data_IF_848497299145
#
_entry.id   IF_848497299145
#
_cell.length_a   1.000
_cell.length_b   1.000
_cell.length_c   1.000
_cell.angle_alpha   90.00
_cell.angle_beta   90.00
_cell.angle_gamma   90.00
#
_symmetry.space_group_name_H-M   'P 1'
#
loop_
_entity.id
_entity.type
_entity.pdbx_description
1 polymer ?
#
# COMPACT_ATOMS: atom_id res chain seq x y z
N UNK A 1 -27.54 -37.12 -6.63
CA UNK A 1 -28.13 -36.31 -5.24
C UNK A 1 -28.62 -34.72 -6.23
N UNK A 2 -29.49 -34.73 -5.76
CA UNK A 2 -30.21 -33.07 -6.13
C UNK A 2 -30.46 -32.24 -5.02
N UNK A 3 -29.67 -31.46 -4.32
CA UNK A 3 -29.76 -30.43 -3.31
C UNK A 3 -31.05 -29.78 -4.01
N UNK A 4 -31.94 -29.44 -3.09
CA UNK A 4 -32.79 -28.22 -3.74
C UNK A 4 -32.64 -27.39 -2.80
N UNK A 5 -32.14 -25.58 -3.41
CA UNK A 5 -31.46 -25.01 -2.38
C UNK A 5 -33.24 -24.16 -1.95
N UNK A 6 -33.77 -24.03 -0.93
CA UNK A 6 -35.08 -23.04 -1.22
C UNK A 6 -34.41 -21.29 -0.57
N UNK A 7 -34.65 -20.47 -1.76
CA UNK A 7 -33.86 -18.87 -1.38
C UNK A 7 -35.62 -19.11 -0.36
N UNK A 8 -34.93 -18.32 0.54
CA UNK A 8 -35.51 -17.15 1.83
C UNK A 8 -35.13 -15.73 1.51
N UNK A 9 -36.11 -15.04 1.02
CA UNK A 9 -36.17 -13.74 0.86
C UNK A 9 -36.30 -12.93 1.89
N UNK A 10 -35.97 -11.70 1.98
CA UNK A 10 -36.36 -10.25 3.02
C UNK A 10 -35.98 -10.53 4.29
N UNK A 11 -35.02 -10.08 4.72
CA UNK A 11 -35.25 -8.23 5.14
C UNK A 11 -34.60 -6.64 5.40
N UNK A 12 -35.47 -6.17 4.94
CA UNK A 12 -34.21 -4.49 4.84
C UNK A 12 -34.57 -3.97 5.94
N UNK A 13 -33.71 -3.32 6.95
CA UNK A 13 -33.79 -2.07 7.81
C UNK A 13 -32.54 -1.32 8.00
N UNK A 14 -32.99 -0.11 7.05
CA UNK A 14 -32.68 0.74 8.11
C UNK A 14 -31.27 1.70 8.75
N UNK A 15 -31.12 2.65 7.66
CA UNK A 15 -29.73 3.30 8.05
C UNK A 15 -30.16 4.90 9.43
N UNK A 16 -29.83 5.49 9.93
CA UNK A 16 -29.98 6.32 10.41
C UNK A 16 -28.57 7.73 10.37
N UNK A 17 -28.45 8.50 9.49
CA UNK A 17 -27.63 9.51 8.86
C UNK A 17 -27.44 10.82 10.34
N UNK A 18 -26.35 10.81 10.78
CA UNK A 18 -26.36 12.00 11.33
C UNK A 18 -25.19 12.55 11.63
N UNK A 19 -24.73 13.89 10.66
CA UNK A 19 -24.06 14.80 10.66
C UNK A 19 -23.05 15.07 12.20
N UNK A 20 -22.18 15.23 12.16
CA UNK A 20 -21.75 16.62 12.60
C UNK A 20 -20.36 17.57 12.14
N UNK A 21 -20.37 18.12 11.44
CA UNK A 21 -19.47 19.21 11.74
C UNK A 21 -19.41 19.61 12.72
N UNK A 22 -18.40 19.97 13.46
CA UNK A 22 -18.27 21.41 14.42
C UNK A 22 -16.96 22.10 14.12
N UNK A 23 -17.27 23.63 14.32
CA UNK A 23 -16.40 25.06 13.68
C UNK A 23 -15.06 25.27 14.53
N UNK A 24 -14.38 25.49 13.51
CA UNK A 24 -13.54 27.11 13.84
C UNK A 24 -13.07 27.56 14.91
N UNK A 25 -12.17 27.25 15.31
CA UNK A 25 -11.47 28.28 16.17
C UNK A 25 -10.44 29.64 15.57
N UNK A 26 -10.95 30.94 16.09
CA UNK A 26 -10.02 31.77 15.16
C UNK A 26 -8.99 32.27 16.23
N UNK A 27 -7.80 32.87 16.32
CA UNK A 27 -7.37 33.87 17.00
C UNK A 27 -5.74 34.03 16.22
N UNK A 28 -5.79 35.26 15.41
CA UNK A 28 -5.65 36.51 16.01
C UNK A 28 -4.24 37.17 15.83
N UNK A 29 -3.88 37.61 15.62
CA UNK A 29 -2.64 38.79 15.67
C UNK A 29 -1.38 39.23 15.51
N UNK A 30 -0.67 40.30 14.65
CA UNK A 30 0.36 40.90 15.14
C UNK A 30 1.31 40.05 13.33
N UNK A 31 1.53 41.36 12.40
CA UNK A 31 1.62 42.53 12.34
C UNK A 31 2.86 43.20 13.20
N UNK A 32 3.93 43.29 12.06
CA UNK A 32 5.00 44.16 11.87
C UNK A 32 5.48 44.29 10.39
N UNK A 33 5.20 45.55 9.94
CA UNK A 33 5.82 46.90 9.60
C UNK A 33 7.25 46.25 9.09
N UNK A 34 7.29 47.01 7.51
CA UNK A 34 8.25 46.71 6.59
C UNK A 34 9.34 47.28 7.24
N UNK A 35 10.71 47.14 6.64
CA UNK A 35 12.03 47.78 7.12
C UNK A 35 12.07 47.99 5.34
N UNK A 36 12.88 49.30 5.41
CA UNK A 36 13.45 49.77 4.16
C UNK A 36 14.46 49.65 3.75
N UNK A 37 14.28 49.45 2.39
CA UNK A 37 15.78 49.19 1.81
C UNK A 37 16.97 50.43 1.70
N UNK A 38 17.70 50.26 2.55
CA UNK A 38 18.69 51.62 2.46
C UNK A 38 19.79 50.79 1.56
N UNK A 39 19.69 51.69 0.37
CA UNK A 39 20.85 51.39 -0.86
C UNK A 39 21.95 51.66 -0.09
N UNK A 40 23.38 50.57 -0.48
CA UNK A 40 24.72 50.72 -0.42
C UNK A 40 25.10 50.32 -1.85
N UNK A 41 25.97 51.54 -2.35
CA UNK A 41 26.82 51.17 -3.52
C UNK A 41 28.21 50.90 -3.02
N UNK A 42 28.57 49.62 -3.52
CA UNK A 42 30.13 49.11 -4.19
C UNK A 42 31.10 49.57 -3.31
N UNK A 43 31.77 47.83 -3.04
CA UNK A 43 32.94 47.94 -2.48
C UNK A 43 33.74 46.41 -3.62
N UNK A 44 35.01 46.56 -3.48
CA UNK A 44 35.90 45.73 -4.49
C UNK A 44 35.92 44.28 -4.31
N UNK A 45 36.14 43.67 -5.36
CA UNK A 45 36.60 42.04 -5.42
C UNK A 45 37.73 42.14 -5.25
N UNK A 46 37.75 41.82 -3.74
CA UNK A 46 39.02 41.12 -3.04
C UNK A 46 39.15 39.69 -2.75
N UNK A 47 40.38 38.65 -3.48
CA UNK A 47 40.19 37.46 -4.03
C UNK A 47 39.70 36.58 -3.32
N UNK A 48 38.72 35.62 -3.79
CA UNK A 48 38.65 34.51 -3.29
C UNK A 48 39.75 33.61 -2.96
N UNK A 49 40.01 33.72 -1.32
CA UNK A 49 40.55 32.57 -0.68
C UNK A 49 39.94 31.66 -0.08
N UNK A 50 39.93 30.45 0.06
CA UNK A 50 39.05 29.53 0.19
C UNK A 50 37.92 29.26 1.23
N UNK A 51 36.79 29.04 0.87
CA UNK A 51 35.44 28.61 1.65
C UNK A 51 35.92 27.12 1.30
N UNK A 52 36.31 26.30 2.81
CA UNK A 52 36.22 25.00 2.59
C UNK A 52 35.23 24.84 2.91
N UNK A 53 34.85 23.71 1.32
CA UNK A 53 33.29 22.94 1.46
C UNK A 53 33.14 21.95 2.97
N UNK A 54 32.43 22.64 3.62
CA UNK A 54 31.86 22.28 5.26
C UNK A 54 31.42 20.99 4.58
N UNK A 55 31.25 19.73 4.89
CA UNK A 55 30.80 18.62 4.85
C UNK A 55 28.99 18.80 4.54
N UNK A 56 28.76 18.69 3.09
CA UNK A 56 27.57 18.66 3.05
C UNK A 56 26.94 17.09 3.27
N UNK A 57 26.63 17.42 4.49
CA UNK A 57 25.77 16.23 5.44
C UNK A 57 24.26 16.36 4.28
N UNK A 58 24.27 16.42 3.03
CA UNK A 58 22.93 16.16 2.37
C UNK A 58 22.74 14.69 2.46
N UNK A 59 21.45 14.59 3.07
CA UNK A 59 20.45 13.69 2.96
C UNK A 59 20.76 12.43 2.80
N UNK A 60 21.02 11.54 3.32
CA UNK A 60 21.07 10.36 3.19
C UNK A 60 19.53 9.79 3.15
N UNK A 61 19.54 9.27 1.45
CA UNK A 61 18.48 8.88 0.47
C UNK A 61 18.01 7.77 0.73
N UNK A 62 17.31 7.66 2.43
CA UNK A 62 16.80 6.62 2.69
C UNK A 62 16.47 5.68 2.16
N UNK A 63 16.97 4.64 1.93
CA UNK A 63 16.19 3.07 1.13
C UNK A 63 16.45 3.13 -0.61
N UNK A 64 17.43 3.35 -1.45
CA UNK A 64 16.85 2.58 -2.23
C UNK A 64 16.66 1.13 -2.08
N UNK A 65 15.21 0.76 -1.35
CA UNK A 65 14.78 -0.63 -1.09
C UNK A 65 15.10 -1.33 -2.27
N UNK A 66 15.54 -2.63 -3.06
CA UNK A 66 16.12 -2.71 -4.05
C UNK A 66 14.73 -3.05 -4.85
N UNK A 67 15.17 -3.01 -6.09
CA UNK A 67 14.04 -3.43 -7.76
C UNK A 67 13.62 -4.74 -6.96
N UNK A 68 12.91 -4.87 -6.17
CA UNK A 68 11.53 -6.12 -6.88
C UNK A 68 10.86 -6.07 -7.33
N UNK A 69 11.37 -6.71 -8.32
CA UNK A 69 10.48 -6.96 -9.81
C UNK A 69 9.36 -7.64 -9.55
N UNK A 70 8.16 -7.50 -9.28
CA UNK A 70 6.99 -7.76 -8.82
C UNK A 70 6.56 -9.36 -10.53
N UNK A 71 6.35 -10.35 -9.78
CA UNK A 71 5.76 -11.12 -10.64
C UNK A 71 4.66 -11.62 -10.69
N UNK A 72 4.17 -11.94 -11.98
CA UNK A 72 2.73 -11.57 -12.05
C UNK A 72 2.03 -12.95 -11.84
N UNK A 73 1.07 -12.98 -10.75
CA UNK A 73 0.55 -14.74 -10.61
C UNK A 73 -0.62 -14.92 -11.75
N UNK A 74 -0.87 -16.36 -11.54
CA UNK A 74 -2.13 -16.59 -12.61
C UNK A 74 -3.28 -15.86 -12.70
N UNK A 75 -3.57 -15.26 -11.50
CA UNK A 75 -4.65 -14.47 -11.63
C UNK A 75 -4.31 -12.99 -12.12
N UNK A 76 -3.13 -12.47 -12.21
CA UNK A 76 -2.99 -11.47 -12.84
C UNK A 76 -2.77 -10.31 -11.37
N UNK A 77 -2.16 -10.99 -10.73
CA UNK A 77 -1.89 -10.82 -8.79
C UNK A 77 -0.47 -10.68 -8.88
N UNK A 78 0.00 -10.07 -7.63
CA UNK A 78 1.61 -10.32 -7.07
C UNK A 78 2.32 -11.38 -6.55
N UNK A 79 3.11 -11.88 -7.34
CA UNK A 79 3.45 -13.31 -6.47
C UNK A 79 4.50 -13.03 -5.43
N UNK A 80 4.43 -13.58 -4.35
CA UNK A 80 4.86 -13.77 -3.15
C UNK A 80 5.58 -15.09 -3.15
N UNK A 81 6.70 -14.82 -4.18
CA UNK A 81 7.60 -16.05 -4.33
C UNK A 81 8.17 -16.59 -3.40
N UNK A 82 8.44 -16.54 -2.55
CA UNK A 82 8.83 -17.36 -1.68
C UNK A 82 7.93 -18.26 -0.55
N UNK A 83 7.01 -17.64 -0.76
CA UNK A 83 5.42 -18.30 0.13
C UNK A 83 4.80 -19.33 -1.00
N UNK A 84 4.93 -19.07 -2.13
CA UNK A 84 4.18 -19.88 -3.59
C UNK A 84 2.90 -19.33 -3.74
N UNK A 85 2.91 -18.01 -3.03
CA UNK A 85 1.35 -17.39 -2.85
C UNK A 85 1.47 -16.34 -4.01
N UNK A 86 -0.29 -15.64 -3.97
CA UNK A 86 -0.27 -14.80 -5.11
C UNK A 86 -1.27 -13.70 -4.23
N UNK A 87 -0.59 -12.41 -4.31
CA UNK A 87 -1.55 -11.32 -3.80
C UNK A 87 -2.50 -10.50 -4.84
N UNK A 88 -3.98 -10.99 -4.83
CA UNK A 88 -4.61 -10.12 -5.48
C UNK A 88 -5.67 -9.31 -5.38
N UNK A 89 -5.68 -8.02 -5.37
CA UNK A 89 -6.66 -6.64 -4.98
C UNK A 89 -7.78 -6.99 -6.45
N UNK A 90 -9.14 -7.79 -5.98
CA UNK A 90 -10.35 -7.32 -6.26
C UNK A 90 -10.48 -6.29 -6.54
N UNK A 91 -12.03 -6.58 -7.50
CA UNK A 91 -12.77 -5.64 -7.79
C UNK A 91 -13.96 -4.75 -6.54
N UNK A 92 -14.10 -5.23 -5.43
CA UNK A 92 -14.31 -4.83 -4.67
C UNK A 92 -13.21 -4.51 -3.51
N UNK A 93 -12.38 -4.57 -4.00
CA UNK A 93 -10.91 -3.87 -2.86
C UNK A 93 -10.52 -4.61 -1.73
N UNK A 94 -11.09 -5.77 -1.98
CA UNK A 94 -10.53 -7.07 -0.89
C UNK A 94 -9.28 -7.63 -1.38
N UNK A 95 -8.77 -7.93 -0.72
CA UNK A 95 -7.59 -8.74 -0.86
C UNK A 95 -7.80 -10.03 -0.79
N UNK A 96 -7.03 -10.90 -1.68
CA UNK A 96 -7.49 -12.42 -2.17
C UNK A 96 -5.91 -13.19 -2.39
N UNK A 97 -5.94 -14.22 -1.42
CA UNK A 97 -4.69 -14.87 -1.50
C UNK A 97 -4.85 -16.05 -1.90
N UNK A 98 -3.89 -16.44 -2.84
CA UNK A 98 -4.24 -17.81 -3.25
C UNK A 98 -2.61 -18.58 -3.58
N UNK A 99 -2.96 -19.61 -2.69
CA UNK A 99 -1.74 -20.92 -2.48
C UNK A 99 -1.49 -21.31 -3.79
N UNK A 100 -0.09 -21.59 -4.62
CA UNK A 100 -0.04 -22.70 -5.66
C UNK A 100 0.88 -23.78 -5.33
N UNK A 101 1.17 -24.62 -6.01
CA UNK A 101 2.19 -25.45 -6.08
C UNK A 101 3.18 -25.50 -6.95
N UNK A 102 4.15 -26.32 -7.38
CA UNK A 102 5.22 -26.23 -8.08
C UNK A 102 4.81 -26.03 -9.27
N UNK A 103 3.52 -26.33 -9.95
CA UNK A 103 2.99 -26.71 -11.30
C UNK A 103 2.23 -25.52 -11.21
N UNK A 104 2.20 -24.18 -10.60
CA UNK A 104 1.40 -23.17 -10.70
C UNK A 104 -0.52 -23.61 -10.61
N UNK A 105 -0.38 -24.90 -9.98
CA UNK A 105 -2.11 -25.29 -9.50
C UNK A 105 -2.29 -24.73 -7.95
N UNK A 106 -3.68 -23.88 -7.68
CA UNK A 106 -3.97 -23.76 -6.56
C UNK A 106 -4.39 -25.12 -5.64
N UNK A 107 -3.78 -24.42 -4.37
CA UNK A 107 -4.35 -25.22 -2.90
C UNK A 107 -4.91 -25.12 -2.26
N UNK A 108 -5.54 -25.76 -1.69
CA UNK A 108 -6.20 -25.29 0.03
C UNK A 108 -5.45 -24.49 0.65
N UNK A 109 -6.25 -23.41 1.36
CA UNK A 109 -5.44 -22.82 2.06
C UNK A 109 -5.60 -23.02 3.40
N UNK A 110 -5.70 -24.11 3.71
CA UNK A 110 -6.29 -24.90 5.14
C UNK A 110 -5.16 -25.40 5.91
N UNK A 111 -5.26 -25.05 7.15
CA UNK A 111 -3.42 -24.69 8.30
C UNK A 111 -2.87 -23.58 7.79
N UNK A 112 -3.06 -22.86 6.71
CA UNK A 112 -2.14 -21.81 6.93
C UNK A 112 -3.09 -20.50 7.27
N UNK A 113 -1.89 -19.34 7.34
CA UNK A 113 -2.69 -18.07 7.86
C UNK A 113 -1.69 -16.90 7.24
N UNK A 114 -2.32 -15.93 7.25
CA UNK A 114 -1.58 -14.12 6.09
C UNK A 114 -2.27 -13.06 7.11
N UNK A 115 -1.01 -12.16 7.51
CA UNK A 115 -1.68 -10.65 7.80
C UNK A 115 -1.20 -10.31 6.86
N UNK A 116 -1.96 -9.03 6.70
CA UNK A 116 -1.77 -7.86 5.51
C UNK A 116 -1.85 -6.74 6.64
N UNK A 117 -0.39 -6.18 6.19
CA UNK A 117 -1.24 -4.58 6.86
C UNK A 117 -0.76 -3.62 5.79
N UNK A 118 -1.60 -2.94 5.17
CA UNK A 118 -1.93 -1.70 4.19
C UNK A 118 -2.37 -0.37 4.45
N UNK A 119 -2.59 0.54 3.51
CA UNK A 119 -2.85 2.06 3.87
C UNK A 119 -2.02 2.85 4.59
N UNK A 120 -2.71 3.96 4.99
CA UNK A 120 -2.15 4.89 5.02
C UNK A 120 -0.59 4.31 6.30
N UNK A 121 0.68 5.10 6.29
CA UNK A 121 1.97 4.55 6.95
C UNK A 121 1.64 4.79 8.34
N UNK A 122 0.97 5.90 8.75
CA UNK A 122 0.69 6.68 10.25
C UNK A 122 -0.86 5.90 10.98
N UNK A 123 -1.67 4.99 10.16
CA UNK A 123 -2.78 4.64 10.97
C UNK A 123 -2.97 3.08 9.62
N UNK A 124 -2.27 2.49 9.65
CA UNK A 124 -2.29 0.87 8.53
C UNK A 124 -3.71 0.38 8.89
N UNK A 125 -4.44 -0.19 8.15
CA UNK A 125 -5.12 -1.45 8.22
C UNK A 125 -4.35 -2.51 8.34
N UNK A 126 -4.78 -3.09 9.39
CA UNK A 126 -4.11 -4.58 9.41
C UNK A 126 -5.49 -5.62 9.11
N UNK A 127 -5.48 -7.03 8.35
CA UNK A 127 -6.54 -7.58 7.49
C UNK A 127 -6.40 -8.71 7.95
N UNK A 128 -7.36 -9.14 8.30
CA UNK A 128 -8.26 -10.17 8.64
C UNK A 128 -8.86 -11.14 7.50
N UNK A 129 -8.53 -12.57 7.69
CA UNK A 129 -9.15 -13.15 6.61
C UNK A 129 -9.75 -14.37 6.83
N UNK A 130 -10.70 -14.76 5.25
CA UNK A 130 -11.90 -16.18 5.98
C UNK A 130 -11.36 -16.82 4.54
N UNK A 131 -11.59 -18.19 4.56
CA UNK A 131 -11.65 -18.99 3.56
C UNK A 131 -12.63 -18.72 2.48
N UNK A 132 -12.61 -18.51 1.00
CA UNK A 132 -13.62 -18.52 0.32
C UNK A 132 -13.46 -19.74 -0.99
N UNK A 133 -13.57 -20.95 -0.90
CA UNK A 133 -13.38 -21.94 -1.63
C UNK A 133 -11.93 -22.12 -1.37
N UNK A 134 -10.94 -21.82 -2.46
CA UNK A 134 -9.29 -22.05 -2.56
C UNK A 134 -8.53 -20.93 -1.92
N UNK A 135 -9.37 -20.09 -1.85
CA UNK A 135 -8.61 -18.78 -1.64
C UNK A 135 -8.95 -18.35 -0.23
N UNK A 136 -8.12 -17.69 0.21
CA UNK A 136 -7.87 -16.63 1.80
C UNK A 136 -9.06 -15.08 0.73
N UNK A 137 -9.47 -14.29 1.65
CA UNK A 137 -10.32 -13.34 1.05
C UNK A 137 -10.38 -12.71 2.25
N UNK A 138 -9.76 -10.91 2.40
CA UNK A 138 -9.76 -10.33 3.34
C UNK A 138 -11.41 -9.88 3.28
N UNK A 139 -11.53 -9.52 5.34
CA UNK A 139 -12.90 -8.81 5.97
C UNK A 139 -12.78 -7.58 5.19
N UNK A 140 -11.73 -6.68 5.20
CA UNK A 140 -11.90 -5.24 5.07
C UNK A 140 -11.62 -5.42 3.79
N UNK A 141 -11.23 -4.11 3.00
CA UNK A 141 -11.10 -3.18 2.19
C UNK A 141 -9.94 -2.87 2.14
N UNK A 142 -9.39 -2.31 1.03
CA UNK A 142 -8.34 -1.10 0.91
C UNK A 142 -9.37 -0.12 0.80
N UNK A 143 -8.24 0.96 1.84
CA UNK A 143 -8.75 2.32 2.01
C UNK A 143 -8.53 3.12 0.70
N UNK A 144 -9.37 4.13 0.53
CA UNK A 144 -9.20 4.79 -0.64
C UNK A 144 -7.60 5.60 -1.02
N UNK A 145 -7.55 5.65 -2.18
CA UNK A 145 -6.20 5.60 -2.92
C UNK A 145 -5.59 4.82 -3.58
N UNK A 146 -4.75 4.95 -4.11
CA UNK A 146 -4.18 4.22 -4.89
C UNK A 146 -2.28 3.49 -4.63
N UNK A 147 -1.66 4.54 -3.67
CA UNK A 147 0.08 3.77 -3.53
C UNK A 147 -0.07 3.79 -1.93
N UNK A 148 0.11 2.54 -1.13
CA UNK A 148 0.33 2.40 0.06
C UNK A 148 1.61 1.54 0.01
N UNK A 149 2.27 1.68 1.62
CA UNK A 149 3.10 0.59 1.67
C UNK A 149 2.59 -0.39 2.49
N UNK A 150 2.63 -2.03 1.83
CA UNK A 150 2.58 -2.92 2.33
C UNK A 150 3.18 -3.76 2.57
N UNK A 151 2.97 -4.54 3.65
CA UNK A 151 3.57 -5.61 4.06
C UNK A 151 2.52 -7.17 4.27
N UNK A 152 2.85 -8.13 4.16
CA UNK A 152 2.17 -9.41 3.37
C UNK A 152 3.03 -10.52 4.97
N UNK A 153 2.63 -11.14 5.50
CA UNK A 153 3.38 -12.30 6.29
C UNK A 153 2.33 -13.37 6.10
N UNK A 154 3.04 -14.73 5.60
CA UNK A 154 2.35 -15.73 5.29
C UNK A 154 3.37 -16.46 5.88
N UNK A 155 1.97 -17.72 7.04
CA UNK A 155 2.94 -19.21 7.10
C UNK A 155 2.26 -20.11 6.48
N UNK A 156 2.91 -20.93 6.15
CA UNK A 156 2.47 -22.22 5.28
C UNK A 156 2.39 -23.65 6.77
N UNK A 157 2.01 -22.78 7.78
CA UNK A 157 2.10 -24.33 9.16
C UNK A 157 3.42 -24.72 9.35
N UNK A 158 3.65 -25.03 10.15
CA UNK A 158 5.13 -25.86 10.89
C UNK A 158 5.92 -24.72 11.25
N UNK A 159 5.55 -23.35 11.26
CA UNK A 159 6.28 -22.51 11.65
C UNK A 159 7.28 -21.90 10.94
N UNK A 160 7.25 -22.36 9.65
CA UNK A 160 8.02 -21.46 8.72
C UNK A 160 7.23 -20.01 7.86
N UNK A 161 7.59 -19.05 8.33
CA UNK A 161 6.87 -17.63 7.95
C UNK A 161 7.70 -17.09 6.59
N UNK A 162 7.51 -16.38 6.01
CA UNK A 162 7.52 -15.76 4.62
C UNK A 162 7.16 -14.29 4.75
N UNK A 163 7.73 -13.34 4.33
CA UNK A 163 7.69 -11.59 4.60
C UNK A 163 7.90 -10.96 3.11
N UNK A 164 7.36 -10.37 2.99
CA UNK A 164 7.35 -9.46 1.72
C UNK A 164 6.70 -8.14 1.59
N UNK A 165 7.46 -7.26 1.77
CA UNK A 165 7.12 -5.42 1.44
C UNK A 165 7.14 -5.37 0.42
N UNK A 166 6.15 -4.43 -0.32
CA UNK A 166 6.01 -3.64 -1.37
C UNK A 166 5.18 -2.38 -1.28
N UNK A 167 5.24 -1.03 -2.67
CA UNK A 167 4.34 -0.03 -2.54
C UNK A 167 2.98 -1.34 -3.14
N UNK A 168 1.98 -1.17 -2.60
CA UNK A 168 0.33 -1.37 -3.73
C UNK A 168 0.52 -0.13 -4.39
N UNK A 169 0.49 -0.21 -5.56
CA UNK A 169 0.59 1.06 -6.25
C UNK A 169 -0.85 0.07 -7.50
N UNK A 170 -2.00 0.70 -6.67
CA UNK A 170 -3.30 0.38 -7.80
C UNK A 170 -3.86 1.05 -9.16
N UNK A 171 -2.66 1.70 -9.58
CA UNK A 171 -2.99 2.52 -11.07
C UNK A 171 -2.68 1.73 -11.76
N UNK A 172 -3.68 1.54 -13.35
CA UNK A 172 -2.89 0.34 -14.40
C UNK A 172 -1.92 1.10 -14.95
N UNK A 173 -1.39 -0.24 -15.43
CA UNK A 173 0.00 -0.06 -16.41
C UNK A 173 -0.23 0.73 -17.69
N UNK A 174 0.57 1.21 -17.97
CA UNK A 174 0.38 1.90 -19.23
C UNK A 174 0.74 1.15 -20.93
N UNK A 175 0.95 -0.09 -20.19
CA UNK A 175 1.83 -1.19 -21.37
C UNK A 175 1.34 -2.64 -21.21
N UNK A 176 1.01 -2.84 -20.30
CA UNK A 176 0.25 -4.29 -19.82
C UNK A 176 -1.42 -4.08 -19.41
N UNK A 177 -2.04 -5.27 -18.90
CA UNK A 177 -3.33 -5.36 -18.16
C UNK A 177 -3.40 -5.71 -16.97
N UNK A 178 -2.14 -5.44 -15.85
CA UNK A 178 -2.20 -5.71 -14.87
C UNK A 178 -2.15 -3.90 -14.49
N UNK A 179 -2.33 -4.02 -12.75
CA UNK A 179 -2.29 -2.57 -12.04
C UNK A 179 -0.45 -2.70 -11.61
N UNK A 180 -0.31 -1.85 -11.91
CA UNK A 180 1.32 -1.25 -11.18
C UNK A 180 1.74 -2.53 -9.91
N UNK A 181 1.46 -2.85 -9.23
CA UNK A 181 1.82 -3.59 -7.82
C UNK A 181 1.99 -4.97 -8.44
N UNK A 182 1.17 -5.31 -9.16
CA UNK A 182 1.45 -6.93 -9.85
C UNK A 182 2.29 -6.65 -11.62
N UNK A 183 2.59 -5.26 -11.56
CA UNK A 183 3.03 -5.29 -13.29
C UNK A 183 4.60 -6.11 -13.15
N UNK A 184 5.40 -6.20 -14.41
CA UNK A 184 6.39 -6.64 -14.59
C UNK A 184 7.44 -5.57 -15.61
N UNK A 185 6.34 -4.80 -16.37
CA UNK A 185 6.96 -4.79 -17.22
C UNK A 185 8.04 -2.87 -17.06
N UNK A 186 8.82 -3.31 -15.98
CA UNK A 186 10.11 -2.24 -15.80
C UNK A 186 10.40 -0.88 -16.04
N UNK A 187 9.05 -0.37 -15.50
CA UNK A 187 9.10 1.20 -16.32
C UNK A 187 9.92 2.57 -15.47
#
# INVERSE_FOLDING_TARGET
MKIKYTVTTLLAIGLPLLSSCNDKNAEAKGGHEGHDHASHEGHDHGSHDGHDHGDHEGHDHGSHEGHDHAVAGPNNGRMIKESQAEFLVTDSRNVQITFFNESNEAQSPEGKTVLVLTGDRSNPVEMTFKVNGIHLVSEQTIPEGNNFPTAVEINLGGGKKFEDKFTLNLSDCPTCDNKEYACECHH
#
